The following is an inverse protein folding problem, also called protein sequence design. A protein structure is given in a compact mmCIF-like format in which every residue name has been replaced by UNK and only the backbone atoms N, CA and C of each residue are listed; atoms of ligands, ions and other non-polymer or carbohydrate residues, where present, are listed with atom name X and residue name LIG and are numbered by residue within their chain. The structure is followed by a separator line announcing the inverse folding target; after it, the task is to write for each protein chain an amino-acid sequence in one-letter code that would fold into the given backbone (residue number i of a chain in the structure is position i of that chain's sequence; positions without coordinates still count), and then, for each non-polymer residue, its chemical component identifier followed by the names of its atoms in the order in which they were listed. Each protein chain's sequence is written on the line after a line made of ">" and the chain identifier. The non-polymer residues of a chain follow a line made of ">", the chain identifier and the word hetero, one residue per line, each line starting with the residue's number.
data_IF_363706194624
#
_entry.id   IF_363706194624
#
_cell.length_a   1.000
_cell.length_b   1.000
_cell.length_c   1.000
_cell.angle_alpha   90.00
_cell.angle_beta   90.00
_cell.angle_gamma   90.00
#
_symmetry.space_group_name_H-M   'P 1'
#
loop_
_entity.id
_entity.type
_entity.pdbx_description
1 polymer ?
#
# COMPACT_ATOMS: atom_id res chain seq x y z
N UNK A 1 4.13 1.17 13.65
CA UNK A 1 2.93 0.46 14.13
C UNK A 1 2.21 0.35 12.90
N UNK A 2 1.90 1.12 12.14
CA UNK A 2 1.08 0.94 10.68
C UNK A 2 1.79 -0.47 9.70
N UNK A 3 2.95 -0.55 9.23
CA UNK A 3 3.62 -1.40 8.62
C UNK A 3 3.37 -2.74 8.97
N UNK A 4 3.69 -2.97 10.48
CA UNK A 4 2.83 -4.26 10.88
C UNK A 4 1.91 -4.94 11.35
N UNK A 5 0.77 -4.00 11.03
CA UNK A 5 -0.62 -3.89 10.71
C UNK A 5 -0.57 -4.68 9.87
N UNK A 6 -0.41 -3.82 8.48
CA UNK A 6 -0.81 -4.35 7.36
C UNK A 6 0.32 -5.23 7.29
N UNK A 7 1.22 -6.00 7.37
CA UNK A 7 2.07 -6.90 7.25
C UNK A 7 0.90 -8.34 7.47
N UNK A 8 0.35 -8.24 9.11
CA UNK A 8 -0.61 -9.04 9.71
C UNK A 8 -1.76 -9.11 9.08
N UNK A 9 -2.33 -8.21 8.39
CA UNK A 9 -3.54 -8.73 7.48
C UNK A 9 -2.91 -8.88 5.94
N UNK A 10 -1.98 -8.55 5.55
CA UNK A 10 -1.24 -9.54 4.00
C UNK A 10 -1.08 -10.90 4.17
N UNK A 11 -0.47 -11.87 5.50
CA UNK A 11 -0.35 -12.46 6.31
C UNK A 11 -1.38 -13.58 6.01
N UNK A 12 -2.35 -12.99 6.60
CA UNK A 12 -3.85 -13.63 7.07
C UNK A 12 -4.79 -13.16 5.86
N UNK A 13 -5.04 -12.74 4.94
CA UNK A 13 -6.10 -12.52 3.91
C UNK A 13 -5.15 -12.54 2.80
N UNK A 14 -3.63 -12.20 2.41
CA UNK A 14 -3.52 -12.23 1.28
C UNK A 14 -3.67 -10.83 0.35
N UNK A 15 -4.33 -9.53 0.49
CA UNK A 15 -4.76 -8.67 -0.02
C UNK A 15 -4.99 -7.53 1.32
N UNK A 16 -5.00 -6.39 0.95
CA UNK A 16 -5.29 -5.19 1.75
C UNK A 16 -5.46 -3.78 0.47
N UNK A 17 -6.35 -3.20 1.16
CA UNK A 17 -6.74 -1.55 0.30
C UNK A 17 -5.94 -0.50 1.50
N UNK A 18 -5.50 0.57 1.15
CA UNK A 18 -4.91 1.25 2.01
C UNK A 18 -5.81 2.64 1.30
N UNK A 19 -6.36 3.04 2.07
CA UNK A 19 -7.13 4.70 1.86
C UNK A 19 -6.33 5.24 2.70
N UNK A 20 -5.75 6.62 1.69
CA UNK A 20 -5.25 7.84 2.45
C UNK A 20 -6.50 8.43 2.48
N UNK A 21 -6.59 9.09 3.87
CA UNK A 21 -7.07 9.89 4.22
C UNK A 21 -7.43 11.35 3.72
N UNK A 22 -8.90 11.95 3.97
CA UNK A 22 -9.10 13.51 3.27
C UNK A 22 -7.76 14.68 3.46
N UNK A 23 -7.43 14.42 5.03
CA UNK A 23 -6.56 15.22 6.04
C UNK A 23 -5.31 14.99 5.61
N UNK A 24 -4.85 13.56 5.54
CA UNK A 24 -3.62 13.18 5.07
C UNK A 24 -3.43 13.64 3.28
N UNK A 25 -3.99 13.96 2.16
CA UNK A 25 -4.20 14.39 1.25
C UNK A 25 -4.20 15.65 1.59
N UNK A 26 -4.71 16.81 1.53
CA UNK A 26 -4.67 18.05 2.22
C UNK A 26 -3.12 18.55 2.58
N UNK A 27 -2.62 17.90 3.29
CA UNK A 27 -1.52 18.40 4.58
C UNK A 27 -0.19 17.94 3.39
N UNK A 28 -0.49 17.19 2.45
CA UNK A 28 0.75 16.26 1.79
C UNK A 28 0.37 16.85 0.46
N UNK A 29 -0.10 17.22 -0.26
CA UNK A 29 -0.28 18.18 -1.75
C UNK A 29 -0.38 16.88 -2.36
N UNK A 30 -1.06 15.68 -2.07
CA UNK A 30 -1.17 14.22 -3.07
C UNK A 30 -1.79 14.01 -3.83
N UNK A 31 -0.50 14.37 -5.13
CA UNK A 31 -1.03 14.40 -6.17
C UNK A 31 -1.16 12.65 -6.42
N UNK A 32 -0.88 12.37 -8.35
CA UNK A 32 -0.76 11.36 -9.25
C UNK A 32 1.05 10.51 -9.12
N UNK A 33 1.76 11.62 -8.69
CA UNK A 33 3.10 10.72 -8.57
C UNK A 33 3.40 10.01 -7.53
N UNK A 34 2.80 11.40 -6.26
CA UNK A 34 3.30 11.20 -4.93
C UNK A 34 2.63 9.76 -4.20
N UNK A 35 1.26 9.39 -5.00
CA UNK A 35 0.47 8.46 -5.26
C UNK A 35 1.04 7.45 -5.36
N UNK A 36 1.56 7.13 -6.75
CA UNK A 36 2.88 5.85 -7.10
C UNK A 36 3.91 5.86 -6.13
N UNK A 37 4.47 6.57 -5.94
CA UNK A 37 5.59 6.89 -5.00
C UNK A 37 5.34 6.29 -3.66
N UNK A 38 4.33 6.46 -2.93
CA UNK A 38 3.94 5.63 -1.65
C UNK A 38 3.60 4.70 -2.06
N UNK A 39 2.60 4.16 -3.14
CA UNK A 39 2.48 3.05 -3.69
C UNK A 39 3.51 1.38 -3.70
N UNK A 40 4.67 2.33 -4.32
CA UNK A 40 5.83 1.46 -4.46
C UNK A 40 6.66 1.18 -2.92
N UNK A 41 6.70 2.07 -2.24
CA UNK A 41 7.31 2.44 -0.88
C UNK A 41 6.36 1.10 -0.07
N UNK A 42 5.25 1.48 -0.17
CA UNK A 42 4.43 0.35 0.91
C UNK A 42 4.79 -0.77 0.43
N UNK A 43 4.73 -1.36 -1.04
CA UNK A 43 4.82 -2.36 -1.67
C UNK A 43 6.60 -3.01 -1.47
N UNK A 44 7.41 -2.43 -1.42
CA UNK A 44 8.80 -2.57 -0.68
C UNK A 44 8.81 -2.93 0.50
N UNK A 45 8.19 -2.10 1.54
CA UNK A 45 8.16 -2.45 3.24
C UNK A 45 7.67 -3.70 3.58
N UNK A 46 6.40 -4.32 2.34
CA UNK A 46 5.35 -4.84 3.18
C UNK A 46 5.88 -6.83 2.23
N UNK A 47 6.81 -6.41 1.22
CA UNK A 47 7.43 -7.21 0.28
C UNK A 47 5.64 -7.62 -0.40
N UNK A 48 4.96 -7.14 -0.99
CA UNK A 48 3.77 -6.96 -1.53
C UNK A 48 3.63 -6.40 -2.94
N UNK A 49 3.08 -6.64 -3.73
CA UNK A 49 2.64 -6.60 -5.19
C UNK A 49 1.59 -5.46 -5.06
N UNK A 50 1.64 -3.88 -5.86
CA UNK A 50 0.58 -2.86 -5.97
C UNK A 50 -0.22 -3.24 -7.47
N UNK A 51 -1.30 -3.96 -6.84
CA UNK A 51 -2.39 -4.79 -7.76
C UNK A 51 -3.17 -3.82 -8.17
N UNK A 52 -3.70 -2.36 -7.57
CA UNK A 52 -4.66 -1.48 -8.27
C UNK A 52 -4.24 -0.10 -7.24
N UNK A 53 -4.44 1.09 -8.05
CA UNK A 53 -4.51 2.32 -7.56
C UNK A 53 -5.24 3.08 -8.37
N UNK A 54 -6.78 3.05 -7.04
CA UNK A 54 -8.56 3.59 -7.40
C UNK A 54 -8.58 5.12 -6.57
N UNK A 55 -8.17 6.07 -7.14
CA UNK A 55 -8.58 7.37 -6.73
C UNK A 55 -7.55 7.37 -5.95
N UNK A 56 -7.91 7.74 -4.37
CA UNK A 56 -6.86 7.53 -3.38
C UNK A 56 -6.99 6.25 -2.45
N UNK A 57 -6.82 5.03 -3.02
CA UNK A 57 -6.84 3.83 -2.35
C UNK A 57 -5.59 3.12 -3.19
N UNK A 58 -4.93 2.57 -2.36
CA UNK A 58 -3.62 1.62 -2.42
C UNK A 58 -4.02 -0.41 -2.23
N UNK A 59 -3.65 -1.06 -3.44
CA UNK A 59 -4.39 -2.06 -3.13
C UNK A 59 -2.86 -2.84 -3.16
N UNK A 60 -2.68 -3.70 -2.30
CA UNK A 60 -1.82 -4.69 -2.55
C UNK A 60 -1.79 -5.78 -1.95
N UNK A 61 -1.09 -6.90 -2.26
CA UNK A 61 -1.47 -8.22 -2.38
C UNK A 61 -0.09 -8.52 -1.64
N UNK A 62 -0.14 -9.89 -1.17
CA UNK A 62 0.87 -10.13 -0.30
C UNK A 62 1.62 -10.78 -2.01
N UNK A 63 2.84 -10.26 -2.19
CA UNK A 63 4.08 -10.91 -3.49
C UNK A 63 4.40 -12.57 -2.81
N UNK A 64 3.66 -13.01 -4.28
CA UNK A 64 4.65 -14.70 -3.92
C UNK A 64 6.14 -14.30 -3.46
N UNK A 65 6.19 -14.61 -2.13
CA UNK A 65 7.52 -14.81 -2.09
C UNK A 65 8.26 -15.59 -2.73
N UNK A 66 9.60 -14.63 -3.15
CA UNK A 66 10.03 -14.96 -3.79
C UNK A 66 11.24 -16.47 -3.23
N UNK A 67 10.60 -17.15 -3.72
CA UNK A 67 11.02 -18.86 -3.45
C UNK A 67 12.09 -18.98 -3.49
N UNK A 68 13.12 -18.57 -2.91
CA UNK A 68 14.78 -18.52 -2.88
C UNK A 68 15.17 -19.35 -1.54
#
# INVERSE_FOLDING_TARGET
>A
ALIRELDNILKARGVVKVKLLRSFRESYDVDREVRARLAEELAERLRAEVIDVRGYTIVLKRGRGITG
#
